data_IF_622303477150
#
_entry.id   IF_622303477150
#
_cell.length_a   1.000
_cell.length_b   1.000
_cell.length_c   1.000
_cell.angle_alpha   90.00
_cell.angle_beta   90.00
_cell.angle_gamma   90.00
#
_symmetry.space_group_name_H-M   'P 1'
#
loop_
_entity.id
_entity.type
_entity.pdbx_description
1 polymer ?
#
# COMPACT_ATOMS: atom_id res chain seq x y z
N UNK A 1 42.88 1.27 20.94
CA UNK A 1 42.59 0.47 19.98
C UNK A 1 41.30 -0.44 20.20
N UNK A 2 40.26 -0.08 20.06
CA UNK A 2 38.82 -0.67 20.41
C UNK A 2 38.84 -2.27 19.41
N UNK A 3 38.54 -2.80 19.57
CA UNK A 3 38.25 -4.23 18.94
C UNK A 3 36.86 -3.89 18.88
N UNK A 4 36.50 -3.97 17.40
CA UNK A 4 34.96 -3.86 16.84
C UNK A 4 34.50 -5.35 16.96
N UNK A 5 33.77 -5.74 17.94
CA UNK A 5 33.13 -7.01 17.91
C UNK A 5 32.26 -7.01 16.54
N UNK A 6 32.39 -7.77 15.89
CA UNK A 6 31.50 -8.11 14.73
C UNK A 6 30.31 -8.84 15.68
N UNK A 7 29.39 -7.88 15.12
CA UNK A 7 27.91 -8.61 16.01
C UNK A 7 27.58 -9.30 14.68
N UNK A 8 27.42 -11.07 15.11
CA UNK A 8 26.86 -12.18 14.34
C UNK A 8 25.00 -12.13 14.69
N UNK A 9 24.23 -11.45 13.68
CA UNK A 9 22.99 -11.50 13.98
C UNK A 9 22.43 -12.89 14.63
N UNK A 10 21.83 -12.78 15.68
CA UNK A 10 20.82 -14.11 16.41
C UNK A 10 19.74 -14.42 15.04
N UNK A 11 19.30 -15.54 15.32
CA UNK A 11 17.68 -16.27 14.57
C UNK A 11 16.68 -15.27 14.63
N UNK A 12 16.38 -14.39 15.93
CA UNK A 12 15.40 -13.57 16.04
C UNK A 12 15.91 -12.20 15.33
N UNK A 13 17.32 -11.83 15.31
CA UNK A 13 17.58 -10.60 14.20
C UNK A 13 17.30 -10.65 13.16
N UNK A 14 17.58 -11.89 12.33
CA UNK A 14 17.29 -12.67 11.19
C UNK A 14 16.20 -12.71 10.99
N UNK A 15 15.00 -12.96 11.59
CA UNK A 15 13.48 -12.95 10.92
C UNK A 15 13.25 -11.72 11.36
N UNK A 16 13.19 -11.01 12.38
CA UNK A 16 13.02 -9.76 12.34
C UNK A 16 13.23 -8.85 11.40
N UNK A 17 14.40 -9.09 10.20
CA UNK A 17 15.41 -8.79 9.22
C UNK A 17 14.39 -8.98 8.37
N UNK A 18 14.12 -10.43 7.86
CA UNK A 18 13.35 -10.90 6.98
C UNK A 18 11.99 -10.14 6.79
N UNK A 19 11.39 -9.89 8.02
CA UNK A 19 9.98 -9.21 7.86
C UNK A 19 9.79 -7.75 8.03
N UNK A 20 11.08 -6.66 8.17
CA UNK A 20 11.32 -5.57 7.74
C UNK A 20 11.56 -5.73 6.14
N UNK A 21 12.39 -6.48 5.30
CA UNK A 21 12.40 -6.61 4.14
C UNK A 21 11.47 -7.06 3.25
N UNK A 22 10.45 -7.76 3.73
CA UNK A 22 9.19 -8.54 2.76
C UNK A 22 8.00 -7.48 3.06
N UNK A 23 7.71 -6.98 1.73
CA UNK A 23 6.78 -5.94 1.39
C UNK A 23 5.37 -6.86 0.96
N UNK A 24 4.00 -7.28 0.85
CA UNK A 24 2.97 -7.48 0.44
C UNK A 24 2.69 -6.79 -0.84
N UNK A 25 2.64 -6.85 -1.86
CA UNK A 25 1.63 -6.44 -2.76
C UNK A 25 0.33 -6.70 -3.03
N UNK A 26 -0.26 -5.96 -2.66
CA UNK A 26 -1.80 -6.49 -3.15
C UNK A 26 -2.45 -5.32 -4.11
N UNK A 27 -3.61 -5.95 -4.75
CA UNK A 27 -4.39 -5.32 -5.76
C UNK A 27 -6.15 -5.70 -5.50
N UNK A 28 -6.46 -4.32 -5.08
CA UNK A 28 -7.94 -4.23 -4.97
C UNK A 28 -9.17 -4.29 -6.10
N UNK A 29 -9.67 -4.82 -6.12
CA UNK A 29 -10.81 -4.54 -7.31
C UNK A 29 -12.16 -4.68 -7.55
N UNK A 30 -12.90 -3.75 -7.93
CA UNK A 30 -14.44 -4.32 -7.87
C UNK A 30 -15.12 -4.87 -9.06
N UNK A 31 -16.53 -5.80 -9.11
CA UNK A 31 -16.94 -6.05 -10.16
C UNK A 31 -17.21 -5.38 -11.39
N UNK A 32 -17.72 -3.96 -10.86
CA UNK A 32 -18.16 -3.06 -11.94
C UNK A 32 -16.22 -2.21 -12.22
N UNK A 33 -17.30 -1.06 -13.15
CA UNK A 33 -15.73 0.11 -12.99
C UNK A 33 -16.57 1.18 -13.57
N UNK A 34 -17.79 1.74 -12.85
CA UNK A 34 -18.27 2.78 -12.76
C UNK A 34 -17.98 3.78 -11.49
N UNK A 35 -18.56 5.02 -11.54
CA UNK A 35 -18.19 5.98 -10.43
C UNK A 35 -18.65 5.40 -9.17
N UNK A 36 -19.75 4.60 -8.84
CA UNK A 36 -20.18 3.37 -7.74
C UNK A 36 -18.67 2.67 -7.60
N UNK A 37 -18.44 2.12 -8.21
CA UNK A 37 -17.71 1.05 -7.98
C UNK A 37 -16.01 1.90 -7.32
N UNK A 38 -15.88 2.85 -8.11
CA UNK A 38 -14.53 3.86 -7.55
C UNK A 38 -15.18 4.16 -6.18
N UNK A 39 -16.44 4.73 -6.12
CA UNK A 39 -16.85 4.94 -4.33
C UNK A 39 -16.56 3.98 -3.18
N UNK A 40 -16.63 2.87 -3.71
CA UNK A 40 -17.05 1.78 -2.68
C UNK A 40 -14.91 0.97 -2.51
N UNK A 41 -14.62 1.07 -3.88
CA UNK A 41 -13.34 0.96 -3.45
C UNK A 41 -12.41 1.60 -3.04
N UNK A 42 -12.38 3.04 -2.89
CA UNK A 42 -12.27 3.97 -2.30
C UNK A 42 -12.11 3.82 -0.65
N UNK A 43 -13.87 3.52 -0.24
CA UNK A 43 -14.17 3.05 1.16
C UNK A 43 -13.14 1.91 1.61
N UNK A 44 -12.93 0.85 0.45
CA UNK A 44 -12.51 -0.47 0.89
C UNK A 44 -10.91 0.09 0.89
N UNK A 45 -10.04 0.60 0.50
CA UNK A 45 -9.29 0.78 0.54
C UNK A 45 -8.89 2.02 1.68
N UNK A 46 -9.50 2.90 2.23
CA UNK A 46 -9.52 3.55 3.16
C UNK A 46 -9.45 3.17 4.47
N UNK A 47 -10.41 1.54 4.50
CA UNK A 47 -10.60 0.75 5.39
C UNK A 47 -9.09 -0.46 6.06
N UNK A 48 -8.74 -0.43 4.57
CA UNK A 48 -7.16 -1.21 4.57
C UNK A 48 -6.14 0.14 5.12
N UNK A 49 -6.15 0.76 4.76
CA UNK A 49 -5.05 2.00 5.26
C UNK A 49 -5.24 2.18 6.56
N UNK A 50 -6.50 2.35 7.19
CA UNK A 50 -6.41 2.56 8.68
C UNK A 50 -6.54 1.24 9.68
N UNK A 51 -6.41 0.17 8.95
CA UNK A 51 -6.35 -1.06 9.88
C UNK A 51 -4.45 -1.37 9.76
N UNK A 52 -4.25 -1.29 9.00
CA UNK A 52 -2.72 -1.08 8.37
C UNK A 52 -1.94 -0.44 9.34
N UNK A 53 -2.22 0.97 9.10
CA UNK A 53 -1.87 2.11 10.51
C UNK A 53 -2.27 1.47 11.80
N UNK A 54 -3.01 0.90 12.31
CA UNK A 54 -3.35 0.80 13.59
C UNK A 54 -2.61 -0.87 13.61
N UNK A 55 -2.15 -1.48 12.80
CA UNK A 55 -0.85 -2.61 13.17
C UNK A 55 0.33 -2.23 12.46
N UNK A 56 0.73 -0.66 12.89
CA UNK A 56 1.96 -0.40 12.51
C UNK A 56 2.72 -1.03 11.02
N UNK A 57 1.91 -1.75 10.25
CA UNK A 57 2.10 -1.43 8.53
C UNK A 57 1.74 -0.25 7.50
N UNK A 58 2.61 -0.20 7.04
CA UNK A 58 3.59 0.83 6.79
C UNK A 58 2.68 0.30 5.12
N UNK A 59 2.12 1.71 4.41
CA UNK A 59 0.96 1.43 3.35
C UNK A 59 1.51 2.48 2.28
N UNK A 60 2.00 2.16 0.68
CA UNK A 60 2.41 3.10 -0.05
C UNK A 60 1.50 2.35 -1.56
N UNK A 61 0.88 3.60 -2.20
CA UNK A 61 0.71 3.24 -3.62
C UNK A 61 1.45 3.31 -4.46
N UNK A 62 0.82 2.25 -5.46
CA UNK A 62 1.42 1.93 -6.84
C UNK A 62 0.57 1.82 -8.10
N UNK A 63 -0.47 2.96 -8.04
CA UNK A 63 -1.70 2.80 -9.23
C UNK A 63 -1.19 3.01 -10.72
N UNK A 64 0.38 3.28 -10.78
CA UNK A 64 0.82 3.36 -11.97
C UNK A 64 -0.01 2.28 -13.47
N UNK A 65 0.53 1.16 -12.96
CA UNK A 65 -0.42 -0.06 -13.45
C UNK A 65 -1.86 0.07 -13.99
N UNK A 66 -2.76 1.03 -12.89
CA UNK A 66 -4.07 1.02 -13.01
C UNK A 66 -4.34 1.92 -13.55
N UNK A 67 -3.33 3.42 -14.26
CA UNK A 67 -3.58 4.53 -14.52
C UNK A 67 -3.73 4.37 -16.55
N UNK A 68 -3.22 3.22 -16.67
CA UNK A 68 -3.59 3.16 -18.17
C UNK A 68 -4.63 2.44 -18.20
N UNK A 69 -5.63 2.26 -19.32
CA UNK A 69 -6.44 1.09 -19.56
C UNK A 69 -5.91 -0.04 -20.47
N UNK A 70 -4.93 -0.32 -21.04
CA UNK A 70 -4.51 -1.32 -21.82
C UNK A 70 -3.52 -1.91 -20.89
N UNK A 71 -2.68 -1.05 -20.06
CA UNK A 71 -1.82 -1.68 -18.61
C UNK A 71 -2.77 -2.09 -17.37
N UNK A 72 -4.07 -1.76 -17.20
CA UNK A 72 -4.92 -2.24 -16.63
C UNK A 72 -5.03 -3.68 -16.87
N UNK A 73 -5.64 -3.83 -18.50
CA UNK A 73 -6.20 -5.24 -18.87
C UNK A 73 -5.05 -5.82 -18.58
N UNK A 74 -3.65 -5.78 -18.80
CA UNK A 74 -2.45 -6.79 -18.41
C UNK A 74 -2.09 -6.73 -17.40
N UNK A 75 -2.61 -6.22 -16.44
CA UNK A 75 -2.21 -6.48 -14.96
C UNK A 75 -3.77 -7.62 -14.52
N UNK A 76 -4.59 -7.54 -15.19
CA UNK A 76 -5.76 -8.25 -15.05
C UNK A 76 -5.92 -9.69 -15.05
N UNK A 77 -4.82 -9.93 -16.58
CA UNK A 77 -5.34 -10.81 -17.21
C UNK A 77 -4.35 -11.43 -16.48
N UNK A 78 -2.87 -11.04 -16.04
CA UNK A 78 -1.41 -11.75 -15.41
C UNK A 78 -1.87 -12.42 -13.99
N UNK A 79 -3.04 -11.17 -13.66
CA UNK A 79 -3.48 -11.94 -12.35
C UNK A 79 -4.71 -13.07 -12.04
N UNK A 80 -4.94 -13.74 -13.28
CA UNK A 80 -6.00 -13.93 -14.29
C UNK A 80 -7.42 -13.80 -13.22
N UNK A 81 -7.70 -12.46 -13.11
CA UNK A 81 -8.93 -11.51 -12.11
C UNK A 81 -9.70 -11.33 -13.20
N UNK A 82 -11.43 -12.00 -12.82
CA UNK A 82 -12.45 -11.25 -13.59
C UNK A 82 -12.60 -9.77 -13.05
N UNK A 83 -12.58 -9.37 -12.06
CA UNK A 83 -12.88 -7.98 -11.41
C UNK A 83 -11.94 -6.90 -12.20
N UNK A 84 -12.08 -5.96 -11.92
CA UNK A 84 -11.74 -4.37 -12.18
C UNK A 84 -10.52 -3.85 -11.18
N UNK A 85 -9.27 -4.17 -11.37
CA UNK A 85 -8.01 -3.06 -10.56
C UNK A 85 -8.56 -1.80 -10.17
N UNK A 86 -9.17 -1.34 -8.91
CA UNK A 86 -9.30 -0.66 -8.79
C UNK A 86 -7.92 0.24 -7.56
N UNK A 87 -7.31 -0.28 -7.15
CA UNK A 87 -5.84 0.34 -6.50
C UNK A 87 -4.80 -0.75 -6.20
N UNK A 88 -3.84 -0.31 -6.43
CA UNK A 88 -2.75 -1.85 -6.08
C UNK A 88 -1.51 -0.86 -4.61
N UNK A 89 -1.51 -1.64 -3.63
CA UNK A 89 -0.67 -1.19 -2.27
C UNK A 89 0.21 -1.85 -2.35
N UNK A 90 1.42 -1.64 -2.22
CA UNK A 90 2.99 -2.37 -1.02
C UNK A 90 2.43 -1.88 0.70
N UNK A 91 2.67 -3.14 1.14
CA UNK A 91 2.51 -3.13 2.21
C UNK A 91 3.15 -3.67 3.05
N UNK A 92 3.69 -3.28 4.36
CA UNK A 92 5.53 -3.91 4.64
C UNK A 92 5.90 -3.30 6.02
N UNK A 93 6.62 -3.79 6.64
CA UNK A 93 7.10 -2.95 8.29
C UNK A 93 8.21 -2.00 7.86
N UNK A 94 8.44 -0.81 8.13
CA UNK A 94 9.86 0.32 7.98
C UNK A 94 9.52 1.83 8.49
N UNK A 95 10.39 2.38 8.52
CA UNK A 95 10.77 3.86 9.66
C UNK A 95 9.38 4.85 8.89
N UNK A 96 8.78 5.21 10.14
CA UNK A 96 7.81 6.13 9.86
C UNK A 96 7.87 7.57 9.26
N UNK A 97 7.32 7.71 7.75
CA UNK A 97 7.50 8.68 6.80
C UNK A 97 6.60 9.75 7.77
N UNK A 98 7.58 11.21 7.10
CA UNK A 98 6.72 12.07 8.19
C UNK A 98 5.31 12.35 7.40
N UNK A 99 4.68 13.33 8.18
CA UNK A 99 3.21 13.66 7.97
C UNK A 99 3.08 14.19 6.51
N UNK A 100 2.41 14.57 5.49
CA UNK A 100 2.76 14.62 4.10
C UNK A 100 1.72 16.21 4.59
N UNK A 101 2.08 17.52 4.34
CA UNK A 101 1.18 18.29 4.09
C UNK A 101 -0.45 18.33 3.78
N UNK A 102 -1.23 18.81 4.35
CA UNK A 102 -2.71 19.22 3.70
C UNK A 102 -3.37 20.30 3.65
N UNK A 103 -4.12 20.42 2.46
CA UNK A 103 -4.66 22.14 2.27
C UNK A 103 -5.71 21.95 3.86
N UNK A 104 -5.99 23.57 3.82
CA UNK A 104 -7.13 23.33 5.17
C UNK A 104 -8.25 23.53 4.35
N UNK A 105 -9.25 22.96 5.69
CA UNK A 105 -10.24 22.74 5.13
C UNK A 105 -11.15 23.76 4.98
N UNK A 106 -11.03 25.40 5.45
CA UNK A 106 -11.60 26.16 4.81
C UNK A 106 -11.66 26.27 3.50
N UNK A 107 -10.46 26.19 2.88
CA UNK A 107 -9.76 25.53 1.37
C UNK A 107 -10.78 24.95 0.78
N UNK A 108 -11.48 24.07 1.01
CA UNK A 108 -12.10 22.92 0.07
C UNK A 108 -13.70 22.84 0.62
N UNK A 109 -14.07 23.84 1.64
CA UNK A 109 -15.64 23.19 1.70
C UNK A 109 -16.32 24.50 1.17
N UNK A 110 -17.02 24.64 0.73
CA UNK A 110 -18.04 25.07 -0.14
C UNK A 110 -19.35 25.38 0.89
N UNK A 111 -19.99 26.44 1.23
CA UNK A 111 -21.24 26.00 1.89
C UNK A 111 -22.35 26.05 0.83
#
# INVERSE_FOLDING_TARGET
MRATRTYEPSRQDEEENLVLGASLFTVMGTFGDTPVDWFIAGQAVERVLLRSCAEGVQCSFLNQPIAIPFIRSRLRATLQRSDYPQAVLRLGYGSLAPATPRRLVADMLIE
#
